data_IF_512344400407
#
_entry.id   IF_512344400407
#
_cell.length_a   1.000
_cell.length_b   1.000
_cell.length_c   1.000
_cell.angle_alpha   90.00
_cell.angle_beta   90.00
_cell.angle_gamma   90.00
#
_symmetry.space_group_name_H-M   'P 1'
#
loop_
_entity.id
_entity.type
_entity.pdbx_description
1 polymer ?
#
# COMPACT_ATOMS: atom_id res chain seq x y z
N UNK A 1 15.68 25.50 3.49
CA UNK A 1 14.26 25.43 3.17
C UNK A 1 14.28 23.72 3.65
N UNK A 2 13.65 23.08 4.45
CA UNK A 2 12.89 21.85 4.93
C UNK A 2 11.75 21.22 4.35
N UNK A 3 11.96 19.83 4.31
CA UNK A 3 10.86 19.52 4.29
C UNK A 3 10.59 18.75 5.88
N UNK A 4 10.17 18.86 6.57
CA UNK A 4 9.40 18.35 7.69
C UNK A 4 8.85 17.27 7.69
N UNK A 5 8.61 17.07 6.95
CA UNK A 5 7.61 15.53 6.94
C UNK A 5 7.83 14.60 5.91
N UNK A 6 8.07 13.56 6.17
CA UNK A 6 8.26 12.38 4.99
C UNK A 6 7.28 12.24 4.42
N UNK A 7 7.72 11.56 2.80
CA UNK A 7 6.66 11.49 1.72
C UNK A 7 7.08 10.15 1.55
N UNK A 8 5.32 9.59 1.65
CA UNK A 8 5.53 8.04 1.14
C UNK A 8 6.35 7.48 0.11
N UNK A 9 7.06 6.08 0.44
CA UNK A 9 8.39 5.94 -0.42
C UNK A 9 7.17 5.95 -2.28
N UNK A 10 6.21 5.52 -1.95
CA UNK A 10 5.13 5.29 -3.13
C UNK A 10 4.14 6.35 -2.94
N UNK A 11 3.95 6.60 -4.27
CA UNK A 11 2.44 7.69 -4.72
C UNK A 11 1.78 7.41 -5.75
N UNK A 12 0.91 7.73 -5.98
CA UNK A 12 0.01 7.19 -7.09
C UNK A 12 -0.28 8.64 -7.73
N UNK A 13 -0.40 8.75 -9.52
CA UNK A 13 -0.98 9.71 -10.23
C UNK A 13 -2.16 9.98 -10.10
N UNK A 14 -2.65 11.39 -9.79
CA UNK A 14 -4.09 11.62 -9.57
C UNK A 14 -4.03 12.04 -7.98
N UNK A 15 -3.87 11.35 -7.32
CA UNK A 15 -3.32 11.39 -5.88
C UNK A 15 -3.07 12.74 -4.96
N UNK A 16 -3.55 12.68 -3.82
CA UNK A 16 -3.28 14.22 -3.17
C UNK A 16 -1.73 14.09 -2.55
N UNK A 17 -0.71 14.77 -2.95
CA UNK A 17 0.60 14.41 -2.20
C UNK A 17 0.29 14.85 -0.77
N UNK A 18 0.75 13.36 -0.23
CA UNK A 18 0.29 13.80 1.43
C UNK A 18 1.63 12.84 2.36
N UNK A 19 1.91 13.48 3.01
CA UNK A 19 2.96 13.00 4.09
C UNK A 19 2.66 11.26 4.09
N UNK A 20 3.62 10.38 5.11
CA UNK A 20 3.28 9.47 5.55
C UNK A 20 2.29 9.29 6.38
N UNK A 21 1.96 9.96 7.25
CA UNK A 21 1.10 9.87 8.27
C UNK A 21 -0.17 10.65 7.66
N UNK A 22 -0.19 10.90 6.57
CA UNK A 22 -1.56 11.64 6.04
C UNK A 22 -1.83 12.66 5.77
N UNK A 23 -0.53 13.61 6.61
CA UNK A 23 -1.22 15.21 6.92
C UNK A 23 -0.80 15.88 5.94
N UNK A 24 -0.89 17.02 5.71
CA UNK A 24 -0.44 17.61 4.72
C UNK A 24 0.89 18.31 4.69
N UNK A 25 2.02 18.16 3.54
CA UNK A 25 3.77 18.35 3.40
C UNK A 25 3.52 19.22 3.85
N UNK A 26 4.57 19.60 4.97
CA UNK A 26 5.09 20.80 5.46
C UNK A 26 6.34 21.22 5.56
N UNK A 27 6.43 22.55 4.66
CA UNK A 27 7.89 22.99 4.13
C UNK A 27 8.15 24.07 5.32
N UNK A 28 9.72 23.97 5.83
CA UNK A 28 9.82 24.96 7.12
C UNK A 28 11.34 26.03 6.29
N UNK A 29 11.24 27.24 6.58
CA UNK A 29 12.35 27.82 6.61
C UNK A 29 13.10 27.69 8.07
N UNK A 30 14.23 27.19 8.11
CA UNK A 30 15.31 27.49 8.93
C UNK A 30 16.38 28.37 8.73
N UNK A 31 17.03 28.71 10.00
CA UNK A 31 18.33 29.84 9.73
C UNK A 31 19.63 29.03 10.10
N UNK A 32 20.37 28.86 8.88
CA UNK A 32 21.11 27.97 8.93
C UNK A 32 22.44 28.14 10.16
N UNK A 33 22.48 29.19 10.70
CA UNK A 33 23.16 29.74 11.89
C UNK A 33 23.19 29.37 13.28
N UNK A 34 21.58 29.55 13.53
CA UNK A 34 21.10 29.24 14.47
C UNK A 34 20.35 28.02 14.64
N UNK A 35 20.12 27.59 13.79
CA UNK A 35 18.93 25.79 13.35
C UNK A 35 17.73 26.39 14.14
N UNK A 36 17.23 27.44 14.01
CA UNK A 36 15.66 28.21 14.65
C UNK A 36 14.73 28.54 13.44
N UNK A 37 13.84 28.22 13.56
CA UNK A 37 12.65 28.30 12.52
C UNK A 37 12.66 30.11 12.49
N UNK A 38 12.51 30.48 11.47
CA UNK A 38 12.66 32.02 10.61
C UNK A 38 11.20 31.96 10.97
N UNK A 39 10.37 32.80 12.18
CA UNK A 39 9.11 32.98 12.62
C UNK A 39 8.82 34.83 11.89
N UNK A 40 9.62 35.26 11.64
CA UNK A 40 9.93 37.12 11.61
C UNK A 40 10.36 37.54 10.58
N UNK A 41 10.28 38.79 10.44
CA UNK A 41 11.38 38.95 9.36
C UNK A 41 10.96 38.64 7.29
N UNK A 42 11.19 39.37 6.91
CA UNK A 42 11.14 39.86 5.68
C UNK A 42 10.96 38.32 5.16
N UNK A 43 11.93 37.24 5.41
CA UNK A 43 11.65 35.64 4.98
C UNK A 43 10.89 34.58 5.40
N UNK A 44 9.94 34.86 6.63
CA UNK A 44 8.79 34.52 7.01
C UNK A 44 7.98 34.26 6.08
N UNK A 45 7.50 35.25 5.26
CA UNK A 45 6.09 35.13 4.54
C UNK A 45 6.72 34.97 2.97
N UNK A 46 7.74 34.41 2.98
CA UNK A 46 8.04 34.28 0.99
C UNK A 46 7.03 33.39 0.74
N UNK A 47 7.17 33.46 -0.54
CA UNK A 47 6.23 32.28 -1.60
C UNK A 47 7.91 31.31 -2.23
N UNK A 48 7.30 29.85 -2.10
CA UNK A 48 8.43 28.98 -2.82
C UNK A 48 7.33 28.30 -3.43
N UNK A 49 7.94 27.69 -4.64
CA UNK A 49 7.72 27.44 -5.75
C UNK A 49 8.02 25.57 -5.43
N UNK A 50 7.51 24.73 -5.61
CA UNK A 50 7.51 23.17 -5.78
C UNK A 50 7.77 22.74 -7.39
N UNK A 51 9.46 22.38 -7.00
CA UNK A 51 9.45 20.81 -8.51
C UNK A 51 9.49 19.60 -8.26
N UNK A 52 9.78 19.24 -9.07
CA UNK A 52 10.19 17.93 -9.37
C UNK A 52 11.25 17.39 -9.34
N UNK A 53 12.49 17.06 -9.24
CA UNK A 53 13.33 16.67 -9.17
C UNK A 53 14.25 15.17 -9.53
N UNK A 54 14.68 14.59 -10.23
CA UNK A 54 15.48 13.19 -10.43
C UNK A 54 15.75 12.77 -8.99
N UNK A 55 15.01 11.12 -8.96
CA UNK A 55 15.07 10.56 -7.76
C UNK A 55 16.71 10.17 -6.97
N UNK A 56 17.50 10.23 -8.44
CA UNK A 56 18.69 9.90 -8.03
C UNK A 56 19.53 11.18 -7.76
N UNK A 57 19.03 12.16 -7.90
CA UNK A 57 19.60 13.66 -7.16
C UNK A 57 19.59 13.74 -5.73
N UNK A 58 21.28 13.71 -5.16
CA UNK A 58 21.69 13.68 -3.94
C UNK A 58 21.62 12.35 -3.23
N UNK A 59 22.49 11.27 -3.69
CA UNK A 59 22.23 10.12 -3.72
C UNK A 59 23.24 9.42 -2.38
N UNK A 60 24.30 10.50 -1.66
CA UNK A 60 25.23 9.95 -0.91
C UNK A 60 24.74 11.59 0.32
N UNK A 61 24.72 10.57 1.64
CA UNK A 61 24.34 11.44 2.93
C UNK A 61 25.96 12.18 2.96
N UNK A 62 26.79 12.31 2.20
CA UNK A 62 28.21 13.03 2.53
C UNK A 62 28.22 14.06 1.16
N UNK A 63 27.42 14.19 0.43
CA UNK A 63 27.40 15.64 -0.28
C UNK A 63 26.18 16.47 -0.09
N UNK A 64 27.11 17.12 1.41
CA UNK A 64 26.05 18.61 2.19
C UNK A 64 25.97 20.04 1.06
N UNK A 65 26.15 19.81 0.09
CA UNK A 65 26.22 21.46 -0.72
C UNK A 65 26.26 21.07 -2.48
N UNK A 66 24.86 21.19 -2.99
CA UNK A 66 24.41 20.97 -3.96
C UNK A 66 24.76 23.14 -4.41
N UNK A 67 24.97 23.64 -5.98
CA UNK A 67 24.59 24.92 -6.55
C UNK A 67 23.34 24.75 -6.47
N UNK A 68 22.55 26.42 -6.94
CA UNK A 68 21.49 26.38 -7.38
C UNK A 68 21.57 26.04 -8.91
N UNK A 69 22.44 26.70 -9.73
CA UNK A 69 22.61 25.66 -10.77
C UNK A 69 22.25 23.94 -10.91
N UNK A 70 23.06 23.56 -10.24
CA UNK A 70 23.13 21.92 -10.07
C UNK A 70 21.68 21.51 -9.63
N UNK A 71 20.58 22.20 -8.91
CA UNK A 71 19.04 21.70 -8.32
C UNK A 71 18.45 22.35 -9.59
N UNK A 72 18.49 23.17 -10.17
CA UNK A 72 17.85 23.57 -11.12
C UNK A 72 18.02 22.21 -12.72
N UNK A 73 19.74 21.91 -12.78
CA UNK A 73 19.53 20.86 -13.61
C UNK A 73 19.17 19.91 -13.29
N UNK A 74 18.63 19.42 -12.30
CA UNK A 74 17.97 18.30 -11.79
C UNK A 74 16.19 18.42 -11.35
N UNK A 75 15.71 19.70 -11.93
CA UNK A 75 14.26 19.70 -11.86
C UNK A 75 14.05 18.89 -13.30
N UNK A 76 13.23 18.00 -13.11
CA UNK A 76 12.41 16.80 -14.05
C UNK A 76 11.17 17.62 -15.10
N UNK A 77 11.67 18.12 -16.14
CA UNK A 77 10.33 18.42 -17.15
C UNK A 77 9.64 17.55 -17.60
N UNK A 78 8.15 17.75 -17.76
CA UNK A 78 7.17 16.68 -18.47
C UNK A 78 7.60 16.23 -19.49
N UNK A 79 6.64 14.80 -19.80
CA UNK A 79 7.87 14.37 -21.11
C UNK A 79 6.65 15.32 -22.35
N UNK A 80 7.37 14.93 -23.30
CA UNK A 80 7.12 16.17 -24.73
C UNK A 80 5.79 15.24 -25.17
N UNK A 81 4.75 16.74 -25.23
CA UNK A 81 3.22 16.13 -25.79
C UNK A 81 2.30 15.91 -24.47
N UNK A 82 3.15 15.53 -23.03
CA UNK A 82 2.47 15.45 -22.02
C UNK A 82 1.59 16.45 -21.01
N UNK A 83 0.98 16.60 -20.50
CA UNK A 83 0.21 17.51 -19.53
C UNK A 83 1.50 17.61 -18.25
N UNK A 84 1.70 18.87 -17.82
CA UNK A 84 2.49 19.57 -16.62
C UNK A 84 2.58 18.25 -15.60
N UNK A 85 3.78 17.89 -14.99
CA UNK A 85 4.12 16.54 -14.54
C UNK A 85 3.68 16.69 -13.08
N UNK A 86 3.45 17.71 -12.51
CA UNK A 86 2.47 18.76 -11.38
C UNK A 86 0.94 18.81 -11.62
N UNK A 87 -0.26 18.54 -11.14
CA UNK A 87 -1.43 19.69 -11.49
C UNK A 87 -1.58 19.79 -9.70
N UNK A 88 -2.10 21.24 -10.20
CA UNK A 88 -2.87 22.04 -8.31
C UNK A 88 -1.49 23.34 -8.62
N UNK A 89 -1.93 24.11 -6.98
CA UNK A 89 -0.74 25.13 -6.36
C UNK A 89 0.11 25.17 -6.28
N UNK A 90 1.79 25.13 -7.50
CA UNK A 90 2.67 24.72 -6.87
C UNK A 90 3.69 26.12 -6.53
N UNK A 91 2.43 26.97 -5.89
CA UNK A 91 3.74 28.17 -5.26
C UNK A 91 2.76 28.65 -4.40
N UNK A 92 3.85 28.22 -2.94
CA UNK A 92 3.09 28.17 -1.50
C UNK A 92 3.77 29.01 -0.86
N UNK A 93 2.89 30.13 -0.49
CA UNK A 93 3.41 31.36 0.89
C UNK A 93 3.78 30.59 2.00
N UNK A 94 4.75 30.64 2.31
CA UNK A 94 5.07 30.68 3.97
C UNK A 94 4.25 31.24 4.85
N UNK A 95 3.92 31.40 6.08
CA UNK A 95 3.50 31.76 7.17
C UNK A 95 4.09 31.88 8.30
N UNK A 96 4.74 32.59 8.82
CA UNK A 96 5.64 32.51 10.63
C UNK A 96 6.63 31.35 9.94
N UNK A 97 7.40 31.19 8.67
CA UNK A 97 8.45 30.24 7.72
C UNK A 97 7.68 29.00 8.07
N UNK A 98 6.66 28.91 8.07
CA UNK A 98 6.10 27.16 7.52
C UNK A 98 5.07 27.73 6.09
N UNK A 99 5.12 26.73 5.65
CA UNK A 99 4.27 26.33 4.55
C UNK A 99 3.35 25.01 4.70
N UNK A 100 2.62 24.79 3.74
CA UNK A 100 1.76 23.85 3.50
C UNK A 100 1.61 23.48 1.81
N UNK A 101 2.05 21.92 1.65
CA UNK A 101 1.55 21.35 0.35
C UNK A 101 -0.07 21.12 -0.16
N UNK A 102 -0.67 22.56 -0.87
CA UNK A 102 -2.52 21.98 -1.24
C UNK A 102 -2.89 20.77 -1.82
N UNK A 103 -3.33 20.96 -3.09
CA UNK A 103 -3.78 20.13 -3.58
C UNK A 103 -3.19 19.89 -4.60
N UNK A 104 -2.05 19.23 -4.43
CA UNK A 104 -0.98 19.10 -5.68
C UNK A 104 -0.70 17.62 -5.75
N UNK A 105 -1.19 17.04 -7.16
CA UNK A 105 -0.79 15.72 -7.81
C UNK A 105 0.40 15.44 -8.81
N UNK A 106 0.16 14.14 -9.18
CA UNK A 106 1.38 13.84 -9.97
C UNK A 106 0.80 13.70 -11.34
N UNK A 107 0.55 13.88 -12.44
CA UNK A 107 -0.11 13.61 -13.61
C UNK A 107 0.80 12.44 -14.46
N UNK A 108 2.05 12.01 -14.18
CA UNK A 108 2.66 10.94 -14.72
C UNK A 108 3.13 10.38 -13.76
N UNK A 109 3.64 9.02 -14.14
CA UNK A 109 4.30 8.21 -13.28
C UNK A 109 5.70 7.85 -13.33
N UNK A 110 6.70 7.37 -12.32
CA UNK A 110 7.95 7.68 -12.85
C UNK A 110 8.36 6.79 -13.11
N UNK A 111 8.34 5.60 -14.02
CA UNK A 111 9.02 4.31 -14.81
C UNK A 111 9.66 4.96 -15.36
N UNK A 112 9.43 6.19 -16.84
CA UNK A 112 9.69 6.60 -17.47
C UNK A 112 11.48 7.52 -17.61
N UNK A 113 11.59 7.41 -15.66
CA UNK A 113 12.85 8.29 -15.67
C UNK A 113 13.91 7.11 -15.38
N UNK A 114 15.22 7.54 -15.66
CA UNK A 114 16.35 6.28 -15.37
C UNK A 114 16.01 5.85 -13.94
N UNK A 115 15.91 6.79 -13.19
CA UNK A 115 16.18 6.58 -11.61
C UNK A 115 14.94 5.89 -10.89
N UNK A 116 13.71 5.80 -11.84
CA UNK A 116 12.48 5.22 -11.48
C UNK A 116 11.54 5.43 -10.43
N UNK A 117 12.21 6.86 -10.08
CA UNK A 117 11.97 7.69 -8.65
C UNK A 117 11.61 9.31 -9.24
N UNK A 118 10.92 10.00 -8.31
CA UNK A 118 10.98 11.40 -8.16
C UNK A 118 11.32 11.92 -6.85
N UNK A 119 12.20 13.10 -6.63
CA UNK A 119 11.75 14.24 -5.46
C UNK A 119 11.44 14.89 -5.84
N UNK A 120 10.66 16.05 -4.43
CA UNK A 120 10.19 16.92 -4.70
C UNK A 120 11.37 18.01 -4.40
N UNK A 121 11.45 19.08 -4.75
CA UNK A 121 12.35 20.23 -4.50
C UNK A 121 11.29 21.60 -4.19
N UNK A 122 11.42 21.85 -3.12
CA UNK A 122 11.08 23.51 -3.48
C UNK A 122 12.52 24.82 -3.34
N UNK A 123 12.32 25.15 -4.00
CA UNK A 123 13.17 26.85 -3.88
C UNK A 123 12.07 28.17 -3.81
N UNK A 124 12.69 29.34 -4.18
CA UNK A 124 12.22 30.60 -3.77
C UNK A 124 11.09 31.03 -5.20
N UNK A 125 9.94 31.44 -5.19
CA UNK A 125 9.41 31.21 -6.13
C UNK A 125 10.17 32.83 -6.97
N UNK A 126 10.25 33.29 -8.01
CA UNK A 126 10.85 34.01 -8.83
C UNK A 126 10.28 35.50 -8.56
N UNK A 127 11.01 36.59 -8.27
CA UNK A 127 11.03 37.53 -7.49
C UNK A 127 11.47 38.27 -6.55
N UNK A 128 12.02 37.64 -5.82
CA UNK A 128 12.80 37.40 -4.37
C UNK A 128 14.52 37.07 -5.18
N UNK A 129 15.14 37.94 -5.28
CA UNK A 129 16.62 37.22 -5.85
C UNK A 129 17.50 37.44 -4.52
N UNK A 130 17.04 36.85 -3.86
CA UNK A 130 18.13 36.57 -2.69
C UNK A 130 18.76 35.31 -2.70
N UNK A 131 20.38 35.45 -2.59
CA UNK A 131 21.16 34.19 -3.21
C UNK A 131 21.13 33.53 -1.67
N UNK A 132 20.55 34.38 -0.54
CA UNK A 132 20.59 33.55 0.65
C UNK A 132 19.99 32.07 0.93
N UNK A 133 18.80 32.12 0.18
CA UNK A 133 17.98 31.08 0.88
C UNK A 133 18.05 29.52 0.11
N UNK A 134 18.56 28.42 0.66
CA UNK A 134 18.98 27.32 0.01
C UNK A 134 18.06 26.57 -0.05
N UNK A 135 17.80 25.25 -1.22
CA UNK A 135 16.80 25.12 -1.77
C UNK A 135 16.35 24.13 -0.86
N UNK A 136 14.97 23.19 -0.70
CA UNK A 136 15.06 22.16 0.14
C UNK A 136 14.18 21.04 -1.04
N UNK A 137 15.13 19.49 -0.51
CA UNK A 137 14.69 18.66 -1.25
C UNK A 137 14.25 17.59 -0.19
N UNK A 138 13.02 16.51 -0.94
CA UNK A 138 12.39 15.47 0.10
C UNK A 138 13.30 14.12 -0.36
N UNK A 139 13.07 13.54 0.61
CA UNK A 139 13.06 11.58 0.16
C UNK A 139 12.75 11.28 -1.15
N UNK A 140 13.38 10.40 -1.51
CA UNK A 140 12.99 9.68 -3.18
C UNK A 140 12.27 8.64 -2.91
N UNK A 141 10.87 9.05 -4.39
CA UNK A 141 9.84 8.04 -3.78
C UNK A 141 9.35 7.68 -5.45
N UNK A 142 8.65 6.25 -4.90
CA UNK A 142 7.96 6.10 -6.89
C UNK A 142 6.60 6.68 -7.05
N UNK A 143 6.43 7.17 -8.23
CA UNK A 143 4.99 7.31 -8.48
C UNK A 143 4.39 6.63 -9.37
N UNK A 144 3.37 5.82 -9.03
CA UNK A 144 2.26 4.62 -9.89
C UNK A 144 1.68 4.99 -10.72
N UNK A 145 1.50 4.77 -11.43
CA UNK A 145 -0.14 5.14 -12.29
C UNK A 145 -0.92 4.73 -11.62
N UNK A 146 -1.95 5.52 -11.24
CA UNK A 146 -3.53 5.52 -10.63
C UNK A 146 -4.09 4.07 -10.43
N UNK A 147 -4.10 3.49 -11.80
CA UNK A 147 -5.16 2.10 -12.24
C UNK A 147 -4.12 0.76 -11.10
N UNK A 148 -2.29 1.41 -10.98
CA UNK A 148 -2.47 0.38 -9.85
C UNK A 148 -2.77 0.63 -8.85
N UNK A 149 -3.21 1.93 -8.24
CA UNK A 149 -4.05 1.85 -6.90
C UNK A 149 -5.46 1.17 -6.56
N UNK A 150 -5.85 0.98 -7.75
CA UNK A 150 -6.95 0.15 -7.68
C UNK A 150 -6.66 -1.18 -7.50
N UNK A 151 -5.72 -1.84 -8.26
CA UNK A 151 -5.09 -3.10 -8.32
C UNK A 151 -4.39 -3.42 -7.25
N UNK A 152 -4.40 -2.88 -6.14
CA UNK A 152 -3.52 -3.72 -5.07
C UNK A 152 -3.65 -4.84 -4.56
N UNK A 153 -2.72 -5.27 -3.83
CA UNK A 153 -3.21 -6.69 -3.09
C UNK A 153 -3.53 -6.03 -1.92
N UNK A 154 -3.67 -6.66 -1.38
CA UNK A 154 -4.44 -6.42 0.82
C UNK A 154 -3.41 -7.58 1.18
N UNK A 155 -3.05 -7.12 2.12
CA UNK A 155 -1.99 -7.68 2.98
C UNK A 155 -2.10 -7.84 4.36
N UNK A 156 -2.54 -8.34 5.28
CA UNK A 156 -3.28 -9.64 4.97
C UNK A 156 -4.39 -9.17 4.17
N UNK A 157 -5.02 -10.17 3.46
CA UNK A 157 -6.40 -10.16 2.86
C UNK A 157 -7.51 -10.32 3.90
N UNK A 158 -8.64 -9.60 3.42
CA UNK A 158 -9.86 -9.65 4.56
C UNK A 158 -10.82 -10.82 3.46
N UNK A 159 -11.60 -11.57 4.13
CA UNK A 159 -12.58 -12.24 3.97
C UNK A 159 -13.29 -11.91 2.80
N UNK A 160 -13.82 -10.65 3.18
CA UNK A 160 -14.68 -10.20 2.12
C UNK A 160 -14.49 -9.35 0.82
N UNK A 161 -12.85 -9.49 0.95
CA UNK A 161 -12.46 -9.23 -0.58
C UNK A 161 -12.54 -9.84 -1.39
N UNK A 162 -12.79 -9.16 -2.69
CA UNK A 162 -12.86 -10.35 -4.01
C UNK A 162 -11.53 -10.61 -4.07
N UNK A 163 -11.73 -11.88 -5.10
CA UNK A 163 -10.98 -13.14 -4.97
C UNK A 163 -9.67 -13.11 -5.72
N UNK A 164 -9.85 -11.72 -6.82
CA UNK A 164 -8.41 -11.08 -6.87
C UNK A 164 -8.42 -10.36 -6.57
N UNK A 165 -8.14 -9.98 -5.29
CA UNK A 165 -6.80 -9.56 -4.44
C UNK A 165 -6.22 -10.71 -4.10
N UNK A 166 -5.88 -11.62 -4.25
CA UNK A 166 -4.96 -12.99 -4.25
C UNK A 166 -3.63 -12.31 -4.85
N UNK A 167 -2.81 -12.82 -4.24
CA UNK A 167 -1.53 -13.00 -5.42
C UNK A 167 -1.47 -13.76 -6.49
N UNK A 168 -0.96 -12.85 -7.49
CA UNK A 168 -0.95 -14.12 -8.69
C UNK A 168 -2.54 -14.48 -9.58
N UNK A 169 -3.30 -13.92 -9.03
CA UNK A 169 -4.89 -13.64 -9.44
C UNK A 169 -4.85 -11.95 -9.98
N UNK A 170 -4.90 -12.26 -11.49
CA UNK A 170 -5.39 -10.46 -11.74
C UNK A 170 -6.82 -10.34 -11.91
N UNK A 171 -7.40 -9.11 -11.91
CA UNK A 171 -8.61 -8.48 -11.84
C UNK A 171 -8.85 -8.61 -13.55
N UNK A 172 -9.83 -9.18 -13.61
CA UNK A 172 -10.76 -9.35 -15.18
C UNK A 172 -9.65 -10.15 -15.35
N UNK A 173 -8.60 -11.06 -15.30
CA UNK A 173 -7.71 -12.02 -16.12
C UNK A 173 -8.47 -13.52 -15.96
N UNK A 174 -7.88 -14.63 -16.75
CA UNK A 174 -8.26 -15.76 -16.87
C UNK A 174 -8.77 -16.63 -15.88
N UNK A 175 -7.78 -16.41 -14.67
CA UNK A 175 -7.99 -17.33 -13.21
C UNK A 175 -9.44 -16.65 -12.80
N UNK A 176 -9.50 -15.07 -12.19
CA UNK A 176 -10.50 -14.65 -11.67
C UNK A 176 -12.02 -14.81 -12.44
N UNK A 177 -11.48 -14.67 -13.76
CA UNK A 177 -12.97 -15.44 -14.47
C UNK A 177 -13.70 -16.76 -14.24
N UNK A 178 -12.70 -17.50 -14.50
CA UNK A 178 -13.13 -18.71 -14.29
C UNK A 178 -13.47 -18.97 -12.83
N UNK A 179 -12.82 -18.52 -11.27
CA UNK A 179 -13.30 -18.34 -10.61
C UNK A 179 -14.57 -18.07 -10.25
N UNK A 180 -14.68 -16.80 -10.49
CA UNK A 180 -15.86 -16.13 -10.64
C UNK A 180 -17.64 -17.11 -11.37
N UNK A 181 -17.13 -17.45 -12.46
CA UNK A 181 -18.05 -18.39 -13.10
C UNK A 181 -18.18 -19.74 -12.61
N UNK A 182 -17.36 -20.07 -11.68
CA UNK A 182 -17.61 -21.50 -10.51
C UNK A 182 -18.51 -20.63 -9.26
N UNK A 183 -18.86 -19.62 -8.97
CA UNK A 183 -19.00 -18.69 -7.47
C UNK A 183 -18.40 -18.56 -6.46
N UNK A 184 -17.14 -18.77 -6.96
CA UNK A 184 -15.72 -18.53 -6.08
C UNK A 184 -15.70 -16.92 -6.23
N UNK A 185 -16.34 -15.62 -5.62
CA UNK A 185 -16.61 -14.34 -5.92
C UNK A 185 -15.24 -13.76 -4.69
N UNK A 186 -15.47 -14.69 -4.06
CA UNK A 186 -14.52 -13.97 -2.54
C UNK A 186 -13.89 -14.48 -2.40
N UNK A 187 -12.83 -13.92 -0.91
CA UNK A 187 -11.45 -14.91 -0.18
C UNK A 187 -11.89 -16.20 0.65
N UNK A 188 -13.23 -15.07 0.98
CA UNK A 188 -13.75 -16.62 2.15
C UNK A 188 -14.54 -18.19 1.35
N UNK A 189 -14.98 -17.72 -0.16
CA UNK A 189 -15.56 -18.89 -0.91
C UNK A 189 -14.20 -19.44 -1.31
N UNK A 190 -12.92 -18.87 -1.49
CA UNK A 190 -11.74 -19.31 -1.79
C UNK A 190 -11.23 -20.09 -0.59
N UNK A 191 -11.37 -20.27 0.18
CA UNK A 191 -10.64 -20.72 1.68
C UNK A 191 -11.66 -21.87 2.06
N UNK A 192 -13.03 -21.64 1.70
CA UNK A 192 -13.71 -22.52 1.92
C UNK A 192 -13.84 -23.92 0.86
N UNK A 193 -13.36 -23.58 -0.46
CA UNK A 193 -13.53 -24.49 -1.03
C UNK A 193 -12.22 -25.57 -1.17
N UNK A 194 -11.11 -24.13 -0.55
CA UNK A 194 -9.29 -24.57 -0.37
C UNK A 194 -9.58 -26.22 0.55
N UNK A 195 -10.02 -25.62 2.08
CA UNK A 195 -10.35 -26.51 3.18
C UNK A 195 -10.95 -27.86 2.56
N UNK A 196 -12.46 -27.72 1.89
CA UNK A 196 -13.21 -28.74 1.64
C UNK A 196 -12.74 -29.63 0.32
N UNK A 197 -12.42 -29.09 -0.55
CA UNK A 197 -12.14 -29.58 -1.92
C UNK A 197 -11.04 -29.16 -2.51
N UNK A 198 -9.46 -29.20 -2.29
CA UNK A 198 -8.51 -28.37 -2.52
C UNK A 198 -8.37 -28.67 -4.41
N UNK A 199 -8.47 -30.15 -5.03
CA UNK A 199 -8.30 -30.65 -5.86
C UNK A 199 -9.30 -29.88 -6.53
N UNK A 200 -10.68 -29.62 -6.20
CA UNK A 200 -11.88 -28.62 -7.23
C UNK A 200 -11.28 -27.61 -7.49
N UNK A 201 -10.67 -27.14 -6.49
CA UNK A 201 -10.36 -25.75 -6.45
C UNK A 201 -9.08 -25.12 -7.39
N UNK A 202 -8.10 -26.53 -7.68
CA UNK A 202 -7.29 -26.23 -8.54
C UNK A 202 -7.33 -26.21 -9.85
N UNK A 203 -8.48 -27.36 -10.02
CA UNK A 203 -8.74 -27.84 -11.10
C UNK A 203 -9.97 -26.38 -11.94
N UNK A 204 -10.58 -26.10 -11.17
CA UNK A 204 -11.16 -24.21 -11.35
C UNK A 204 -10.02 -23.37 -12.16
N UNK A 205 -8.46 -23.59 -11.17
CA UNK A 205 -7.88 -22.23 -11.68
C UNK A 205 -7.21 -23.02 -13.05
N UNK A 206 -7.21 -24.06 -13.50
CA UNK A 206 -6.61 -24.49 -15.06
C UNK A 206 -5.21 -24.90 -14.53
N UNK A 207 -4.69 -25.03 -15.30
CA UNK A 207 -3.28 -25.82 -15.85
C UNK A 207 -2.33 -24.26 -14.65
N UNK A 208 -2.12 -23.97 -13.78
CA UNK A 208 -1.24 -23.66 -12.71
C UNK A 208 -0.36 -23.97 -12.85
N UNK A 209 1.08 -23.80 -12.68
CA UNK A 209 2.25 -23.90 -11.88
C UNK A 209 2.48 -24.28 -10.94
N UNK A 210 2.87 -25.57 -10.38
CA UNK A 210 3.14 -25.58 -9.07
C UNK A 210 3.59 -24.23 -7.74
N UNK A 211 4.80 -23.45 -8.17
CA UNK A 211 5.14 -22.41 -7.54
C UNK A 211 4.10 -21.10 -7.27
N UNK A 212 3.26 -21.25 -8.51
CA UNK A 212 2.22 -20.32 -8.51
C UNK A 212 1.04 -20.07 -8.03
N UNK A 213 0.66 -21.52 -8.10
CA UNK A 213 -0.46 -22.25 -6.73
C UNK A 213 -0.13 -21.87 -5.58
N UNK A 214 1.39 -22.08 -4.90
CA UNK A 214 1.37 -22.14 -3.67
C UNK A 214 1.74 -20.46 -3.36
N UNK A 215 2.12 -19.70 -3.97
CA UNK A 215 1.96 -18.12 -3.74
C UNK A 215 0.43 -17.52 -3.50
N UNK A 216 -0.53 -17.89 -4.36
CA UNK A 216 -2.04 -18.23 -4.06
C UNK A 216 -2.50 -18.60 -2.76
N UNK A 217 -2.18 -19.87 -2.24
CA UNK A 217 -2.37 -20.03 -1.32
C UNK A 217 -1.96 -19.93 -0.29
N UNK A 218 -0.44 -20.12 0.27
CA UNK A 218 0.17 -18.98 1.14
C UNK A 218 -0.03 -18.22 0.80
N UNK A 219 -0.55 -16.79 -0.04
CA UNK A 219 -1.34 -15.62 0.53
C UNK A 219 -2.80 -15.39 1.28
N UNK A 220 -3.60 -16.52 0.73
CA UNK A 220 -4.75 -16.65 1.06
C UNK A 220 -4.74 -17.06 2.65
N UNK A 221 -3.95 -17.92 3.15
CA UNK A 221 -3.56 -18.59 4.59
C UNK A 221 -3.38 -17.41 5.35
N UNK A 222 -2.81 -16.02 5.34
CA UNK A 222 -2.43 -14.79 6.14
C UNK A 222 -3.78 -14.38 5.87
N UNK A 223 -4.55 -14.73 5.39
CA UNK A 223 -6.42 -13.84 5.89
C UNK A 223 -6.48 -14.29 7.16
N UNK A 224 -7.16 -12.66 8.02
CA UNK A 224 -7.37 -13.11 9.35
C UNK A 224 -8.63 -13.58 9.11
N UNK A 225 -9.36 -14.29 10.13
CA UNK A 225 -10.49 -14.73 10.62
C UNK A 225 -11.30 -14.23 11.04
N UNK A 226 -12.43 -14.35 11.26
CA UNK A 226 -13.54 -13.69 11.99
C UNK A 226 -14.03 -14.67 12.80
N UNK A 227 -14.74 -14.18 14.03
CA UNK A 227 -14.89 -14.92 15.20
C UNK A 227 -16.42 -15.56 15.07
N UNK A 228 -16.62 -15.94 13.66
CA UNK A 228 -17.76 -16.57 13.66
C UNK A 228 -17.51 -18.44 13.77
N UNK A 229 -18.38 -18.77 14.17
CA UNK A 229 -18.85 -20.16 14.38
C UNK A 229 -20.23 -20.75 14.10
N UNK A 230 -19.84 -21.91 12.97
CA UNK A 230 -21.00 -23.05 12.39
C UNK A 230 -20.80 -24.25 13.24
N UNK A 231 -22.06 -25.02 13.66
CA UNK A 231 -22.22 -25.99 14.49
C UNK A 231 -23.07 -26.80 13.51
N UNK A 232 -22.32 -28.35 13.14
CA UNK A 232 -23.29 -29.12 12.57
C UNK A 232 -23.62 -30.29 13.56
N UNK A 233 -24.91 -30.68 14.14
CA UNK A 233 -25.16 -31.68 15.27
C UNK A 233 -25.65 -32.79 14.35
N UNK A 234 -25.67 -34.13 14.98
CA UNK A 234 -26.25 -35.70 14.57
C UNK A 234 -27.41 -35.79 15.71
N UNK A 235 -28.28 -36.56 15.02
CA UNK A 235 -29.10 -37.17 15.90
C UNK A 235 -29.32 -38.02 17.05
N UNK A 236 -27.88 -38.70 17.23
CA UNK A 236 -27.36 -39.50 18.47
C UNK A 236 -26.51 -37.84 19.30
N UNK A 237 -26.34 -36.89 19.34
CA UNK A 237 -25.77 -35.85 20.25
C UNK A 237 -24.14 -34.86 19.81
N UNK A 238 -23.31 -35.87 19.02
CA UNK A 238 -22.51 -35.57 18.36
C UNK A 238 -22.66 -34.29 17.50
N UNK A 239 -21.58 -33.77 17.67
CA UNK A 239 -21.36 -31.83 16.83
C UNK A 239 -20.05 -31.87 16.34
N UNK A 240 -20.19 -31.07 14.94
CA UNK A 240 -18.56 -30.55 14.74
C UNK A 240 -18.93 -29.41 14.23
N UNK A 241 -17.47 -28.31 14.95
CA UNK A 241 -17.37 -27.33 15.11
C UNK A 241 -16.65 -26.21 14.29
N UNK A 242 -17.12 -25.34 13.68
CA UNK A 242 -16.39 -24.95 11.99
C UNK A 242 -16.32 -23.31 12.44
N UNK A 243 -15.13 -23.39 11.59
CA UNK A 243 -14.74 -21.49 11.47
C UNK A 243 -15.32 -21.23 10.56
N UNK A 244 -15.22 -20.05 9.63
CA UNK A 244 -15.79 -18.88 8.76
C UNK A 244 -15.00 -20.07 7.07
N UNK A 245 -14.05 -20.57 7.42
CA UNK A 245 -13.61 -21.25 6.40
C UNK A 245 -13.96 -22.72 5.70
N UNK A 246 -14.70 -23.74 7.19
CA UNK A 246 -15.51 -24.58 7.22
C UNK A 246 -14.50 -25.24 7.73
N UNK A 247 -12.71 -25.22 8.27
CA UNK A 247 -12.28 -26.18 9.16
C UNK A 247 -12.88 -26.08 10.56
N UNK A 248 -12.61 -27.60 10.94
CA UNK A 248 -13.14 -28.13 11.87
C UNK A 248 -12.07 -27.92 13.15
N UNK A 249 -13.02 -26.84 13.79
CA UNK A 249 -12.04 -26.66 14.85
C UNK A 249 -12.48 -27.13 16.46
N UNK A 250 -13.50 -27.52 16.32
CA UNK A 250 -13.96 -28.90 17.81
C UNK A 250 -14.87 -29.12 17.13
N UNK A 251 -14.88 -30.72 18.30
CA UNK A 251 -16.06 -31.46 18.07
C UNK A 251 -16.69 -31.64 19.58
N UNK A 252 -18.08 -31.94 19.70
CA UNK A 252 -18.58 -32.21 20.88
C UNK A 252 -19.17 -34.20 20.94
N UNK A 253 -19.37 -34.66 21.65
CA UNK A 253 -20.17 -36.31 21.48
C UNK A 253 -20.99 -36.28 23.10
N UNK A 254 -21.29 -35.66 23.15
CA UNK A 254 -22.78 -34.69 24.53
C UNK A 254 -23.44 -34.00 24.25
N UNK A 255 -23.37 -33.39 23.16
CA UNK A 255 -23.89 -32.02 22.92
C UNK A 255 -23.82 -30.91 23.63
N UNK A 256 -23.69 -31.14 24.77
CA UNK A 256 -23.17 -30.12 25.88
C UNK A 256 -21.77 -29.15 25.14
N UNK A 257 -20.56 -30.15 25.67
CA UNK A 257 -19.73 -29.14 25.93
C UNK A 257 -18.85 -29.67 24.52
N UNK A 258 -17.77 -28.39 23.64
CA UNK A 258 -17.14 -28.61 22.44
C UNK A 258 -15.67 -28.82 22.91
N UNK A 259 -14.78 -29.58 22.94
CA UNK A 259 -13.50 -29.67 22.70
C UNK A 259 -12.78 -29.45 21.42
N UNK A 260 -12.06 -28.47 21.56
CA UNK A 260 -11.10 -27.89 20.66
C UNK A 260 -10.45 -29.43 20.06
N UNK A 261 -10.12 -29.11 18.61
CA UNK A 261 -9.17 -30.17 18.10
C UNK A 261 -7.96 -30.54 18.24
N UNK A 262 -7.41 -29.67 19.08
CA UNK A 262 -6.10 -29.66 19.21
C UNK A 262 -5.68 -29.85 20.93
N UNK A 263 -6.83 -29.88 21.50
CA UNK A 263 -6.97 -31.15 22.84
C UNK A 263 -7.39 -31.88 22.95
N UNK A 264 -7.66 -32.65 21.88
CA UNK A 264 -8.42 -33.91 21.87
C UNK A 264 -7.33 -34.98 22.48
N UNK A 265 -7.34 -36.18 23.13
CA UNK A 265 -6.68 -37.76 23.36
C UNK A 265 -6.60 -38.22 22.40
N UNK A 266 -5.71 -39.14 22.59
CA UNK A 266 -5.25 -40.39 21.75
C UNK A 266 -7.16 -41.22 21.07
N UNK A 267 -7.68 -41.36 22.17
CA UNK A 267 -9.34 -42.05 21.70
C UNK A 267 -10.11 -40.81 21.22
N UNK A 268 -10.15 -39.70 21.59
CA UNK A 268 -11.03 -38.78 21.24
C UNK A 268 -10.30 -38.78 19.60
N UNK A 269 -9.21 -38.51 19.02
CA UNK A 269 -8.89 -37.93 17.93
C UNK A 269 -9.31 -39.67 16.85
N UNK A 270 -9.07 -40.71 17.24
CA UNK A 270 -9.76 -41.88 16.49
C UNK A 270 -11.26 -41.54 16.23
N UNK A 271 -12.03 -41.35 17.76
CA UNK A 271 -13.48 -40.99 17.35
C UNK A 271 -13.21 -39.49 16.44
N UNK A 272 -12.73 -39.27 16.74
CA UNK A 272 -13.16 -37.87 15.53
C UNK A 272 -12.64 -37.92 14.01
N UNK A 273 -11.41 -39.06 13.68
CA UNK A 273 -11.62 -39.28 12.66
C UNK A 273 -13.02 -40.01 11.82
N UNK A 274 -13.32 -40.47 12.70
CA UNK A 274 -14.79 -41.36 11.85
C UNK A 274 -15.79 -40.30 11.81
N UNK A 275 -15.74 -39.51 12.38
CA UNK A 275 -17.23 -38.60 12.56
C UNK A 275 -16.65 -37.08 10.84
N UNK A 276 -15.37 -37.10 10.71
CA UNK A 276 -14.91 -36.27 9.62
C UNK A 276 -14.95 -36.75 8.92
N UNK A 277 -14.83 -38.31 8.43
CA UNK A 277 -14.74 -38.81 7.25
C UNK A 277 -16.21 -38.97 6.56
#
# INVERSE_FOLDING_TARGET
LQFDSKLPHRLFTGSRIMSEDRSPVKIILYDSNSEKLVTSGPYSSIKVKINVLDGDFVHDQNQEEWSKKEFDRKIVENRKGKRPLLNGELVVPLHDGVGYIGDVSFTDNSSWIRSGRFRLGVKVHSGCEETSIREGISNAFKVKDHRGESYQKHHPPSLDDEVWRLEKIAKDGASHKRLTQFGISCIRDFLRLYVTNELSLRSVLGKVQSKKWETIIKHAETCILDDKKYVYRSAQGTGLLFNSIYKVIGVTFDAHNFLLTDNLNVYQKVSFLYLSS
#
